data_IF_374153453423
#
_entry.id   IF_374153453423
#
_cell.length_a   1.000
_cell.length_b   1.000
_cell.length_c   1.000
_cell.angle_alpha   90.00
_cell.angle_beta   90.00
_cell.angle_gamma   90.00
#
_symmetry.space_group_name_H-M   'P 1'
#
loop_
_entity.id
_entity.type
_entity.pdbx_description
1 polymer ?
#
# COMPACT_ATOMS: atom_id res chain seq x y z
N UNK A 1 15.76 -16.07 6.09
CA UNK A 1 14.80 -14.91 6.51
C UNK A 1 14.74 -14.53 7.97
N UNK A 2 14.88 -13.90 8.30
CA UNK A 2 14.64 -13.06 10.16
C UNK A 2 13.40 -13.67 9.93
N UNK A 3 12.31 -13.89 10.29
CA UNK A 3 11.24 -13.78 11.14
C UNK A 3 10.66 -12.42 11.21
N UNK A 4 9.29 -12.55 10.48
CA UNK A 4 8.66 -11.13 10.80
C UNK A 4 8.16 -10.68 12.09
N UNK A 5 8.72 -9.67 12.01
CA UNK A 5 8.05 -9.06 13.82
C UNK A 5 6.70 -8.51 14.39
N UNK A 6 6.44 -8.41 13.03
CA UNK A 6 4.70 -7.95 13.16
C UNK A 6 3.91 -8.89 13.65
N UNK A 7 3.11 -8.41 14.17
CA UNK A 7 1.58 -9.43 14.83
C UNK A 7 0.73 -8.62 14.20
N UNK A 8 -0.56 -9.38 13.69
CA UNK A 8 -2.03 -8.64 13.51
C UNK A 8 -2.35 -7.75 14.40
N UNK A 9 -3.11 -6.72 13.90
CA UNK A 9 -3.37 -5.52 14.72
C UNK A 9 -4.52 -5.96 15.69
N UNK A 10 -4.38 -5.52 17.01
CA UNK A 10 -4.91 -5.48 18.03
C UNK A 10 -6.28 -3.98 18.13
N UNK A 11 -7.39 -4.36 17.63
CA UNK A 11 -7.85 -2.82 18.01
C UNK A 11 -9.30 -2.70 18.87
N UNK A 12 -9.90 -1.66 19.59
CA UNK A 12 -10.45 -2.07 20.76
C UNK A 12 -12.16 -2.40 20.26
N UNK A 13 -12.20 -1.93 19.29
CA UNK A 13 -13.68 -2.26 18.22
C UNK A 13 -13.00 -3.29 17.21
N UNK A 14 -13.85 -3.98 17.37
CA UNK A 14 -14.07 -5.13 16.15
C UNK A 14 -14.39 -4.70 14.81
N UNK A 15 -14.58 -4.67 13.73
CA UNK A 15 -15.15 -4.62 11.90
C UNK A 15 -16.20 -5.47 12.35
N UNK A 16 -17.40 -4.52 12.38
CA UNK A 16 -18.37 -5.38 11.75
C UNK A 16 -18.62 -6.49 10.69
N UNK A 17 -17.28 -5.52 9.82
CA UNK A 17 -17.43 -6.09 8.18
C UNK A 17 -15.90 -7.50 8.76
N UNK A 18 -16.00 -8.15 7.12
CA UNK A 18 -14.99 -9.44 7.58
C UNK A 18 -13.83 -9.01 7.11
N UNK A 19 -13.38 -7.41 7.75
CA UNK A 19 -12.00 -7.02 7.32
C UNK A 19 -12.36 -5.55 7.83
N UNK A 20 -11.00 -5.01 7.99
CA UNK A 20 -10.92 -3.41 9.17
C UNK A 20 -11.28 -2.52 8.21
N UNK A 21 -12.23 -1.67 8.95
CA UNK A 21 -12.71 -0.41 7.78
C UNK A 21 -12.36 0.72 8.71
N UNK A 22 -11.59 1.61 8.88
CA UNK A 22 -11.63 3.31 8.81
C UNK A 22 -12.12 3.80 7.98
N UNK A 23 -13.18 4.64 8.64
CA UNK A 23 -13.66 5.93 7.78
C UNK A 23 -13.69 7.12 8.54
N UNK A 24 -14.24 8.27 7.73
CA UNK A 24 -14.03 9.78 8.50
C UNK A 24 -13.15 10.93 7.35
N UNK A 25 -13.51 11.91 7.81
CA UNK A 25 -12.95 12.96 6.80
C UNK A 25 -11.64 12.90 6.48
N UNK A 26 -11.17 13.48 5.09
CA UNK A 26 -9.83 13.85 5.07
C UNK A 26 -9.12 14.90 6.25
N UNK A 27 -9.67 15.37 6.46
CA UNK A 27 -9.49 16.47 7.60
C UNK A 27 -10.65 16.73 8.56
N UNK A 28 -10.13 17.12 9.54
CA UNK A 28 -11.25 17.78 10.78
C UNK A 28 -11.27 19.28 10.01
N UNK A 29 -12.81 19.45 10.01
CA UNK A 29 -12.60 20.91 9.44
C UNK A 29 -13.70 21.90 10.37
N UNK A 30 -14.31 21.23 11.15
CA UNK A 30 -15.29 21.80 12.47
C UNK A 30 -16.02 20.63 13.35
N UNK A 31 -16.09 21.36 14.60
CA UNK A 31 -16.65 20.30 15.85
C UNK A 31 -17.95 19.31 15.00
N UNK A 32 -18.75 20.44 14.41
CA UNK A 32 -20.07 20.23 14.21
C UNK A 32 -19.81 18.45 12.82
N UNK A 33 -18.87 19.63 11.76
CA UNK A 33 -18.79 18.53 10.36
C UNK A 33 -17.83 17.21 11.00
N UNK A 34 -17.11 16.88 12.41
CA UNK A 34 -16.57 15.66 12.96
C UNK A 34 -17.55 15.40 13.61
N UNK A 35 -17.94 15.53 14.19
CA UNK A 35 -19.29 14.99 14.83
C UNK A 35 -19.89 14.41 13.98
N UNK A 36 -20.71 15.16 13.08
CA UNK A 36 -21.66 14.52 12.21
C UNK A 36 -21.19 13.87 11.33
N UNK A 37 -20.02 13.51 10.69
CA UNK A 37 -19.49 12.52 10.13
C UNK A 37 -19.58 11.10 11.14
N UNK A 38 -18.32 11.67 12.25
CA UNK A 38 -18.95 10.10 13.18
C UNK A 38 -19.95 9.59 13.45
N UNK A 39 -21.06 10.35 13.69
CA UNK A 39 -22.64 9.59 14.22
C UNK A 39 -23.36 8.93 13.30
N UNK A 40 -23.38 9.83 11.34
CA UNK A 40 -23.19 8.80 10.43
C UNK A 40 -22.58 7.45 10.27
N UNK A 41 -21.44 7.54 10.35
CA UNK A 41 -20.90 6.65 10.03
C UNK A 41 -21.13 5.21 11.58
N UNK A 42 -21.16 5.46 12.52
CA UNK A 42 -21.63 4.92 13.45
C UNK A 42 -22.62 4.28 13.53
N UNK A 43 -23.88 4.70 13.34
CA UNK A 43 -25.08 4.39 13.16
C UNK A 43 -24.91 3.15 12.32
N UNK A 44 -23.73 3.58 10.91
CA UNK A 44 -23.78 1.96 10.08
C UNK A 44 -22.87 1.42 10.82
N UNK A 45 -22.36 0.53 11.93
CA UNK A 45 -21.65 0.17 12.04
C UNK A 45 -20.45 0.43 12.00
N UNK A 46 -19.46 1.30 11.58
CA UNK A 46 -18.06 1.35 11.72
C UNK A 46 -17.94 1.96 12.80
N UNK A 47 -16.47 1.71 13.32
CA UNK A 47 -16.04 2.08 14.82
C UNK A 47 -14.61 2.54 14.45
N UNK A 48 -14.07 2.53 13.50
CA UNK A 48 -12.79 3.27 13.75
C UNK A 48 -12.89 4.36 12.57
N UNK A 49 -12.78 5.58 13.55
CA UNK A 49 -12.96 6.67 12.89
C UNK A 49 -11.45 7.30 12.65
N UNK A 50 -11.91 7.94 11.30
CA UNK A 50 -10.10 8.89 10.90
C UNK A 50 -10.50 10.09 10.59
N UNK A 51 -9.33 11.26 11.33
CA UNK A 51 -9.64 12.33 10.85
C UNK A 51 -8.30 12.91 10.89
N UNK A 52 -7.57 13.94 10.05
CA UNK A 52 -6.37 14.70 10.24
C UNK A 52 -6.75 15.65 10.86
N UNK A 53 -5.82 16.20 11.88
CA UNK A 53 -5.89 17.28 12.58
C UNK A 53 -4.84 18.54 11.62
N UNK A 54 -3.73 17.96 11.45
CA UNK A 54 -2.66 19.03 11.02
C UNK A 54 -2.55 18.29 9.13
N UNK A 55 -2.08 18.88 8.16
CA UNK A 55 -2.15 18.62 6.94
C UNK A 55 -0.91 18.88 6.47
N UNK A 56 0.25 18.35 5.81
CA UNK A 56 1.59 18.75 5.24
C UNK A 56 0.54 19.45 4.22
N UNK A 57 0.31 20.71 3.72
CA UNK A 57 -0.02 20.96 2.20
C UNK A 57 1.53 21.07 1.44
N UNK A 58 1.19 21.01 0.26
CA UNK A 58 1.96 21.27 -0.23
C UNK A 58 2.38 22.99 -1.30
N UNK A 59 1.22 23.54 -0.81
CA UNK A 59 1.19 25.29 -1.15
C UNK A 59 0.75 25.67 -0.32
N UNK A 60 1.47 26.70 -0.01
CA UNK A 60 1.41 27.75 1.11
C UNK A 60 -0.19 28.58 1.01
N UNK A 61 -1.01 28.83 2.34
CA UNK A 61 -2.22 29.07 2.54
C UNK A 61 -3.43 28.84 1.81
N UNK A 62 -3.61 27.17 1.81
CA UNK A 62 -4.09 26.14 1.85
C UNK A 62 -4.94 25.63 2.95
N UNK A 63 -6.10 25.36 3.46
CA UNK A 63 -6.54 24.66 4.81
C UNK A 63 -5.57 23.92 5.24
N UNK A 64 -4.92 24.02 6.65
CA UNK A 64 -3.64 23.50 7.23
C UNK A 64 -3.94 22.61 8.00
N UNK A 65 -5.27 22.46 8.44
CA UNK A 65 -6.02 21.73 9.16
C UNK A 65 -6.32 22.44 10.59
N UNK A 66 -7.15 22.28 11.33
CA UNK A 66 -7.42 22.82 12.62
C UNK A 66 -6.30 22.46 14.09
N UNK A 67 -5.17 21.70 13.48
CA UNK A 67 -4.66 21.25 14.76
C UNK A 67 -5.27 20.94 16.25
N UNK A 68 -4.39 21.51 17.02
CA UNK A 68 -4.37 21.39 18.25
C UNK A 68 -6.08 21.26 19.16
N UNK A 69 -6.72 22.68 18.00
CA UNK A 69 -8.12 22.76 18.80
C UNK A 69 -9.48 21.77 18.48
N UNK A 70 -8.68 20.55 16.91
CA UNK A 70 -9.55 19.77 17.07
C UNK A 70 -9.10 17.88 18.05
N UNK A 71 -8.82 18.42 18.63
CA UNK A 71 -8.43 16.75 19.94
C UNK A 71 -9.43 17.24 20.57
N UNK A 72 -10.12 17.70 21.06
CA UNK A 72 -11.21 17.75 21.84
C UNK A 72 -12.43 17.29 21.15
N UNK A 73 -12.48 17.28 19.95
CA UNK A 73 -13.89 17.10 18.86
C UNK A 73 -13.48 14.95 18.77
N UNK A 74 -12.37 15.07 18.74
CA UNK A 74 -11.54 13.38 18.29
C UNK A 74 -12.28 13.05 19.73
N UNK A 75 -11.73 13.30 21.19
CA UNK A 75 -12.39 12.97 22.63
C UNK A 75 -13.76 12.55 22.46
N UNK A 76 -14.03 13.59 21.76
CA UNK A 76 -15.84 13.70 21.98
C UNK A 76 -16.58 12.27 21.52
N UNK A 77 -15.61 12.33 19.99
CA UNK A 77 -15.84 10.85 19.13
C UNK A 77 -16.00 9.71 20.14
N UNK A 78 -14.85 9.60 20.62
CA UNK A 78 -14.58 8.82 21.49
C UNK A 78 -15.51 7.94 22.29
N UNK A 79 -15.65 8.98 23.33
CA UNK A 79 -16.31 9.37 23.98
C UNK A 79 -17.99 8.87 24.23
N UNK A 80 -18.28 9.86 23.64
CA UNK A 80 -20.07 9.50 23.24
C UNK A 80 -20.39 8.82 22.13
N UNK A 81 -19.66 8.21 20.70
CA UNK A 81 -19.86 6.87 20.06
C UNK A 81 -19.23 5.96 20.21
N UNK A 82 -18.45 5.57 21.03
CA UNK A 82 -18.05 4.18 21.56
C UNK A 82 -17.03 4.19 20.24
N UNK A 83 -16.42 5.25 19.68
CA UNK A 83 -15.10 4.91 18.62
C UNK A 83 -13.90 4.33 18.87
N UNK A 84 -12.90 3.94 18.10
CA UNK A 84 -11.74 3.96 18.37
C UNK A 84 -10.92 5.09 17.02
N UNK A 85 -10.26 6.59 17.83
CA UNK A 85 -10.09 7.33 16.49
C UNK A 85 -8.60 7.28 16.43
N UNK A 86 -8.56 7.36 15.05
CA UNK A 86 -7.06 7.77 14.22
C UNK A 86 -6.67 9.03 14.23
N UNK A 87 -5.95 9.55 13.94
CA UNK A 87 -5.13 10.62 13.34
C UNK A 87 -3.78 10.53 12.96
N UNK A 88 -3.64 11.65 12.23
CA UNK A 88 -2.16 11.81 11.17
C UNK A 88 -1.43 12.01 12.46
N UNK A 89 0.35 11.96 12.44
CA UNK A 89 1.24 12.36 13.19
C UNK A 89 2.17 12.55 12.12
N UNK A 90 3.20 13.46 12.58
CA UNK A 90 4.12 13.90 11.17
C UNK A 90 5.12 15.02 11.51
N UNK A 91 5.18 15.31 12.93
CA UNK A 91 6.52 15.70 14.07
C UNK A 91 6.29 14.99 15.25
N UNK A 92 7.44 15.07 16.29
CA UNK A 92 6.88 14.80 17.76
C UNK A 92 6.43 15.63 18.24
N UNK A 93 6.28 16.84 18.00
CA UNK A 93 4.99 17.78 18.76
C UNK A 93 3.72 17.37 18.79
N UNK A 94 3.01 16.30 16.98
CA UNK A 94 1.76 16.27 17.11
C UNK A 94 1.61 14.76 18.12
N UNK A 95 2.98 14.03 17.83
CA UNK A 95 2.91 12.95 18.71
C UNK A 95 2.46 13.56 20.44
N UNK A 96 3.36 14.43 20.70
CA UNK A 96 2.92 14.69 22.56
C UNK A 96 1.92 15.49 22.55
N UNK A 97 0.98 16.19 21.89
CA UNK A 97 -0.38 16.94 22.27
C UNK A 97 -1.26 15.83 21.50
N UNK A 98 -1.27 14.77 20.71
CA UNK A 98 -2.42 13.31 20.70
C UNK A 98 -2.23 12.79 21.62
N UNK A 99 -0.79 12.48 22.53
CA UNK A 99 -0.89 11.66 23.79
C UNK A 99 -1.81 12.28 25.04
N UNK A 100 -1.16 13.56 25.11
CA UNK A 100 -1.32 14.00 26.12
C UNK A 100 -2.97 14.66 25.78
N UNK A 101 -3.86 14.47 24.83
CA UNK A 101 -5.10 14.20 24.89
C UNK A 101 -5.36 12.96 24.46
N UNK A 102 -4.55 11.69 25.14
CA UNK A 102 -5.88 10.36 25.71
C UNK A 102 -5.67 9.79 23.94
N UNK A 103 -5.12 10.32 22.65
CA UNK A 103 -5.55 9.28 21.80
C UNK A 103 -4.36 8.43 21.54
N UNK A 104 -4.91 7.20 21.07
CA UNK A 104 -3.44 6.47 21.19
C UNK A 104 -3.40 5.29 19.75
N UNK A 105 -4.22 6.14 18.51
CA UNK A 105 -3.93 5.45 17.46
C UNK A 105 -3.43 6.41 16.48
N UNK A 106 -2.58 6.05 16.10
CA UNK A 106 -1.76 7.19 14.84
C UNK A 106 -1.61 6.46 13.69
N UNK A 107 -1.55 7.39 12.37
CA UNK A 107 -1.04 6.62 11.23
C UNK A 107 -0.30 8.15 10.93
N UNK A 108 1.09 7.56 10.22
CA UNK A 108 2.12 8.30 9.51
C UNK A 108 1.80 8.16 8.09
N UNK A 109 1.83 9.62 7.84
CA UNK A 109 1.22 9.74 6.23
C UNK A 109 2.65 9.72 5.43
N UNK A 110 2.46 9.43 4.10
CA UNK A 110 3.37 9.25 2.80
C UNK A 110 4.38 10.27 2.82
N UNK A 111 4.22 11.39 2.66
CA UNK A 111 5.50 12.26 2.62
C UNK A 111 6.51 12.55 4.02
N UNK A 112 6.11 12.00 5.21
CA UNK A 112 6.86 11.49 6.36
C UNK A 112 7.33 10.52 6.36
N UNK A 113 6.76 9.16 6.01
CA UNK A 113 7.85 7.98 5.80
C UNK A 113 8.58 8.02 4.66
N UNK A 114 8.67 8.84 3.69
CA UNK A 114 10.16 9.29 2.52
C UNK A 114 10.89 9.75 3.27
N UNK A 115 11.05 10.62 4.61
CA UNK A 115 12.19 10.54 5.23
C UNK A 115 12.50 9.61 6.63
N UNK A 116 13.86 9.29 6.33
CA UNK A 116 14.23 8.34 7.59
C UNK A 116 14.77 9.30 8.67
N UNK A 117 14.76 10.19 8.78
CA UNK A 117 15.11 10.82 9.89
C UNK A 117 13.86 11.69 10.84
N UNK A 118 12.80 12.06 9.97
CA UNK A 118 11.10 12.09 10.32
C UNK A 118 10.96 10.81 10.83
N UNK A 119 10.78 9.84 10.52
CA UNK A 119 10.31 8.60 11.28
C UNK A 119 11.26 8.20 11.97
N UNK A 120 12.42 8.40 12.26
CA UNK A 120 13.41 8.40 13.80
C UNK A 120 12.84 8.88 14.71
N UNK A 121 12.57 9.83 14.58
CA UNK A 121 12.05 11.22 15.29
C UNK A 121 10.60 11.51 16.16
N UNK A 122 9.88 10.42 14.95
CA UNK A 122 8.86 10.20 14.96
C UNK A 122 8.55 8.98 16.40
N UNK A 123 9.52 7.91 16.00
CA UNK A 123 9.64 6.78 16.42
C UNK A 123 10.15 7.10 17.71
N UNK A 124 11.46 7.61 18.29
CA UNK A 124 11.29 8.40 19.54
C UNK A 124 10.36 8.85 20.20
N UNK A 125 9.71 9.40 20.04
CA UNK A 125 8.24 10.26 20.55
C UNK A 125 7.64 9.25 20.91
N UNK A 126 7.59 8.41 19.84
CA UNK A 126 6.56 7.02 20.48
C UNK A 126 7.03 6.30 21.59
N UNK A 127 7.92 6.35 21.87
CA UNK A 127 9.06 5.29 22.72
C UNK A 127 8.57 4.98 23.71
N UNK A 128 8.12 3.92 24.00
CA UNK A 128 7.42 2.94 25.53
C UNK A 128 6.54 3.70 25.60
N UNK A 129 5.25 4.25 24.60
CA UNK A 129 4.35 4.23 24.74
C UNK A 129 3.26 2.87 24.07
N UNK A 130 1.89 2.61 24.57
CA UNK A 130 0.95 1.97 24.33
C UNK A 130 0.13 2.12 23.29
N UNK A 131 0.57 2.66 22.16
CA UNK A 131 -0.24 2.64 20.86
C UNK A 131 -0.10 1.67 19.68
N UNK A 132 -0.86 1.87 18.86
CA UNK A 132 -0.93 1.48 17.47
C UNK A 132 -0.94 2.67 16.22
N UNK A 133 0.00 2.35 15.72
CA UNK A 133 0.65 3.36 14.22
C UNK A 133 0.52 2.74 12.88
N UNK A 134 0.07 2.92 12.41
CA UNK A 134 0.18 2.23 11.07
C UNK A 134 0.84 3.65 10.07
N UNK A 135 1.67 2.69 9.28
CA UNK A 135 2.60 3.72 8.25
C UNK A 135 2.15 3.51 6.68
N UNK A 136 1.51 5.26 6.48
CA UNK A 136 1.79 4.94 4.63
C UNK A 136 2.55 4.69 4.13
N UNK A 137 2.50 3.63 2.80
CA UNK A 137 3.71 3.73 1.92
C UNK A 137 4.35 5.11 1.77
N UNK A 138 5.99 4.93 1.52
CA UNK A 138 6.44 6.24 0.74
C UNK A 138 5.74 6.72 -0.45
N UNK A 139 6.10 8.13 -1.03
CA UNK A 139 5.54 8.58 -2.26
C UNK A 139 6.45 7.84 -3.15
N UNK A 140 7.52 7.49 -3.18
CA UNK A 140 8.44 7.11 -4.27
C UNK A 140 7.91 4.88 -4.32
N UNK A 141 7.72 4.31 -5.33
CA UNK A 141 8.04 3.03 -5.61
C UNK A 141 8.97 1.91 -4.35
N UNK A 142 9.29 2.47 -2.98
CA UNK A 142 10.43 1.88 -2.52
C UNK A 142 9.82 0.67 -1.42
N UNK A 143 10.08 -0.28 -1.22
CA UNK A 143 9.54 -1.55 -0.75
C UNK A 143 10.81 -1.61 0.62
N UNK A 144 12.02 -1.19 0.54
CA UNK A 144 12.74 -0.76 1.72
C UNK A 144 12.84 0.30 2.33
N UNK A 145 12.77 1.20 1.65
CA UNK A 145 11.91 2.27 2.78
C UNK A 145 10.79 2.47 3.52
N UNK A 146 9.66 1.82 2.99
CA UNK A 146 8.31 1.86 3.78
C UNK A 146 8.77 0.23 4.79
N UNK A 147 9.43 -0.73 4.23
CA UNK A 147 9.91 -1.84 5.27
C UNK A 147 10.56 -1.08 6.71
N UNK A 148 11.91 -0.39 6.50
CA UNK A 148 13.08 -0.01 7.24
C UNK A 148 11.71 1.35 8.16
N UNK A 149 10.34 2.01 7.67
CA UNK A 149 10.10 2.89 8.49
C UNK A 149 9.26 2.16 9.83
N UNK A 150 8.52 0.62 8.91
CA UNK A 150 7.84 -0.01 10.26
C UNK A 150 8.88 -0.59 11.20
N UNK A 151 10.12 -1.21 10.65
CA UNK A 151 11.03 -2.00 11.54
C UNK A 151 11.51 -0.29 12.50
N UNK A 152 11.44 0.53 12.59
CA UNK A 152 11.86 1.29 12.98
C UNK A 152 11.02 1.87 14.23
N UNK A 153 9.74 1.84 14.06
CA UNK A 153 8.50 1.57 15.13
C UNK A 153 8.97 0.88 16.09
N UNK A 154 8.91 -0.44 15.21
CA UNK A 154 9.48 -1.76 15.98
C UNK A 154 10.24 -1.78 16.90
N UNK A 155 11.84 -1.16 16.40
CA UNK A 155 12.89 -1.55 17.14
C UNK A 155 12.58 0.05 18.66
N UNK A 156 11.55 1.06 18.48
CA UNK A 156 11.22 1.61 19.19
C UNK A 156 10.16 0.97 20.31
N UNK A 157 10.26 -0.10 20.29
CA UNK A 157 8.90 -0.96 21.09
C UNK A 157 7.62 -0.87 21.16
N UNK A 158 7.36 0.26 19.81
CA UNK A 158 5.88 0.05 19.97
C UNK A 158 5.14 -1.26 19.50
N UNK A 159 3.87 -1.42 20.00
CA UNK A 159 3.31 -3.16 20.24
C UNK A 159 2.40 -3.49 19.10
N UNK A 160 2.22 -2.20 18.54
CA UNK A 160 1.02 -2.71 17.41
C UNK A 160 1.36 -1.41 16.13
N UNK A 161 1.78 -2.50 15.03
CA UNK A 161 2.28 -1.78 13.90
C UNK A 161 1.81 -2.05 12.49
N UNK A 162 0.88 -1.01 12.22
CA UNK A 162 0.34 -1.65 10.42
C UNK A 162 0.94 -0.68 9.73
N UNK A 163 0.38 -1.28 8.16
CA UNK A 163 0.81 -0.66 7.01
C UNK A 163 -0.38 0.03 6.37
N UNK A 164 -0.42 1.23 5.55
CA UNK A 164 -1.58 1.73 4.55
C UNK A 164 -1.07 1.51 3.59
N UNK A 165 -1.33 0.90 2.40
CA UNK A 165 -0.89 1.18 1.06
C UNK A 165 -1.98 2.10 0.17
N UNK A 166 -1.63 2.96 -0.17
CA UNK A 166 -2.25 4.81 -0.63
C UNK A 166 -1.51 4.99 -2.31
N UNK A 167 -1.46 3.76 -2.59
CA UNK A 167 -0.54 4.00 -4.14
C UNK A 167 0.91 5.43 -3.94
N UNK A 168 1.56 5.21 -5.05
CA UNK A 168 2.80 5.94 -5.30
C UNK A 168 2.45 7.23 -6.17
N UNK A 169 2.95 7.99 -6.17
CA UNK A 169 3.32 9.24 -7.03
C UNK A 169 3.52 9.30 -8.50
N UNK A 170 2.80 9.25 -9.66
CA UNK A 170 3.38 9.19 -10.89
C UNK A 170 3.47 10.60 -11.39
N UNK A 171 4.10 10.68 -12.65
CA UNK A 171 4.24 12.00 -13.29
C UNK A 171 3.68 11.87 -14.38
N UNK A 172 3.11 10.88 -14.74
CA UNK A 172 1.94 10.74 -15.77
C UNK A 172 0.44 10.84 -15.01
N UNK A 173 0.36 11.29 -15.98
CA UNK A 173 -1.93 11.40 -15.82
C UNK A 173 -2.03 10.10 -15.94
N UNK A 174 -2.73 9.35 -15.10
CA UNK A 174 -3.25 7.87 -15.61
C UNK A 174 -4.91 8.14 -15.35
N UNK A 175 -5.03 6.25 -14.63
CA UNK A 175 -6.20 6.52 -14.29
C UNK A 175 -6.47 6.68 -12.85
N UNK A 176 -5.69 6.26 -12.01
CA UNK A 176 -5.36 6.92 -10.57
C UNK A 176 -4.35 7.79 -10.25
N UNK A 177 -5.00 8.90 -9.35
CA UNK A 177 -4.63 9.58 -9.00
C UNK A 177 -2.87 9.29 -8.47
N UNK A 178 -3.00 7.91 -8.03
CA UNK A 178 -1.35 7.52 -7.42
C UNK A 178 -1.66 6.11 -7.81
N UNK A 179 -0.96 5.68 -8.75
CA UNK A 179 -0.55 4.31 -9.22
C UNK A 179 -0.55 3.27 -8.04
N UNK A 180 -1.52 2.42 -8.14
CA UNK A 180 -1.12 1.36 -7.29
C UNK A 180 -0.10 0.45 -6.85
N UNK A 181 0.46 0.04 -8.00
CA UNK A 181 1.71 -0.66 -7.84
C UNK A 181 2.10 -1.91 -6.83
N UNK A 182 0.91 -3.19 -7.10
CA UNK A 182 0.13 -3.74 -6.35
C UNK A 182 1.36 -4.41 -6.25
N UNK A 183 2.17 -5.23 -6.98
CA UNK A 183 3.94 -5.84 -6.71
C UNK A 183 4.43 -4.83 -5.08
N UNK A 184 4.10 -3.92 -4.90
CA UNK A 184 5.15 -3.48 -3.44
C UNK A 184 4.48 -3.87 -2.23
N UNK A 185 2.76 -3.46 -2.18
CA UNK A 185 2.35 -4.07 -0.82
C UNK A 185 1.86 -5.60 -1.05
N UNK A 186 1.88 -6.39 -1.64
CA UNK A 186 1.88 -7.61 -2.17
C UNK A 186 3.52 -8.70 -2.06
N UNK A 187 4.66 -7.97 -1.69
CA UNK A 187 5.73 -8.28 -1.60
C UNK A 187 6.28 -8.02 -0.18
N UNK A 188 5.61 -6.84 0.12
CA UNK A 188 5.67 -6.16 1.96
C UNK A 188 4.50 -7.60 2.61
N UNK A 189 3.81 -8.15 2.31
CA UNK A 189 3.01 -9.24 3.02
C UNK A 189 4.04 -10.08 2.18
N UNK A 190 4.48 -10.54 1.49
CA UNK A 190 5.08 -11.84 1.52
C UNK A 190 5.98 -11.76 2.76
N UNK A 191 7.16 -11.11 2.75
CA UNK A 191 8.29 -10.74 3.39
C UNK A 191 7.80 -10.60 5.25
N UNK A 192 6.74 -10.26 5.41
CA UNK A 192 5.61 -9.98 6.98
C UNK A 192 4.25 -10.12 6.49
N UNK A 193 4.05 -11.85 6.77
CA UNK A 193 2.64 -12.44 6.30
C UNK A 193 1.77 -11.87 7.11
N UNK A 194 2.27 -11.59 8.75
CA UNK A 194 0.93 -11.63 9.94
C UNK A 194 0.91 -9.84 10.10
N UNK A 195 1.60 -8.93 9.38
CA UNK A 195 1.53 -7.40 9.14
C UNK A 195 0.09 -7.16 8.35
N UNK A 196 -0.59 -6.43 9.46
CA UNK A 196 -1.60 -5.77 8.99
C UNK A 196 -1.58 -4.93 8.04
N UNK A 197 -2.24 -4.78 6.97
CA UNK A 197 -2.12 -3.78 5.64
C UNK A 197 -3.33 -3.26 5.06
N UNK A 198 -3.74 -1.85 5.19
CA UNK A 198 -4.81 -1.62 4.88
C UNK A 198 -4.64 -0.87 3.86
N UNK A 199 -5.46 -0.84 2.91
CA UNK A 199 -5.49 0.12 1.38
C UNK A 199 -6.55 1.32 1.58
N UNK A 200 -5.78 2.32 1.14
CA UNK A 200 -6.12 3.60 0.89
C UNK A 200 -7.20 3.76 -0.29
N UNK A 201 -8.27 3.46 -0.87
CA UNK A 201 -8.95 3.43 -2.23
C UNK A 201 -8.78 4.80 -2.47
N UNK A 202 -8.89 5.82 -1.48
CA UNK A 202 -9.23 7.23 -1.64
C UNK A 202 -8.57 7.56 -2.35
N UNK A 203 -7.20 7.69 -2.00
CA UNK A 203 -5.75 8.14 -2.16
C UNK A 203 -5.28 7.94 -3.45
N UNK A 204 -5.31 6.52 -3.25
CA UNK A 204 -5.16 5.97 -5.02
C UNK A 204 -6.56 6.42 -6.13
N UNK A 205 -7.30 6.25 -5.80
CA UNK A 205 -8.29 6.73 -6.57
C UNK A 205 -8.24 8.17 -7.35
N UNK A 206 -8.15 8.94 -6.28
CA UNK A 206 -8.30 10.61 -6.42
C UNK A 206 -9.58 11.15 -6.56
N UNK A 207 -10.38 10.23 -6.88
CA UNK A 207 -12.11 10.17 -7.24
C UNK A 207 -12.87 9.42 -7.00
N UNK A 208 -14.19 9.94 -6.12
CA UNK A 208 -15.58 9.24 -5.70
C UNK A 208 -15.45 7.97 -6.51
N UNK A 209 -15.72 7.93 -7.75
CA UNK A 209 -15.91 6.66 -8.91
C UNK A 209 -15.19 5.57 -9.45
N UNK A 210 -14.25 5.97 -8.65
CA UNK A 210 -13.03 4.83 -8.86
C UNK A 210 -12.90 4.11 -7.16
N UNK A 211 -13.22 4.51 -6.02
CA UNK A 211 -13.11 4.17 -4.87
C UNK A 211 -13.41 2.52 -4.67
N UNK A 212 -14.96 2.33 -5.44
CA UNK A 212 -15.36 0.98 -5.37
C UNK A 212 -14.39 -0.13 -6.04
N UNK A 213 -13.87 -0.06 -7.32
CA UNK A 213 -12.77 -0.50 -7.77
C UNK A 213 -11.89 -0.79 -6.96
N UNK A 214 -11.10 0.49 -6.51
CA UNK A 214 -10.18 0.16 -5.79
C UNK A 214 -10.12 -0.27 -4.41
N UNK A 215 -10.89 -0.42 -3.92
CA UNK A 215 -11.43 -1.09 -2.46
C UNK A 215 -11.75 -2.47 -2.89
N UNK A 216 -12.32 -2.59 -3.82
CA UNK A 216 -12.37 -4.31 -4.68
C UNK A 216 -11.10 -5.01 -5.03
N UNK A 217 -10.50 -4.18 -5.29
CA UNK A 217 -9.25 -4.60 -5.97
C UNK A 217 -8.08 -5.10 -4.65
N UNK A 218 -8.30 -4.07 -3.60
CA UNK A 218 -7.80 -4.35 -2.40
C UNK A 218 -7.77 -5.65 -1.30
N UNK A 219 -9.16 -5.81 -1.60
CA UNK A 219 -9.67 -6.83 -0.87
C UNK A 219 -9.65 -8.13 -1.73
N UNK A 220 -9.54 -8.06 -2.87
CA UNK A 220 -9.35 -9.86 -3.86
C UNK A 220 -8.19 -10.28 -3.58
N UNK A 221 -7.17 -9.15 -3.53
CA UNK A 221 -5.61 -9.53 -3.02
C UNK A 221 -5.26 -9.31 -1.55
N UNK A 222 -6.25 -10.24 -0.90
CA UNK A 222 -6.30 -10.34 1.04
C UNK A 222 -5.42 -9.43 1.53
N UNK A 223 -5.83 -8.09 1.45
CA UNK A 223 -5.60 -7.05 2.26
C UNK A 223 -6.46 -6.85 3.56
N UNK A 224 -5.83 -6.56 4.63
CA UNK A 224 -6.88 -6.45 5.85
C UNK A 224 -7.70 -6.04 6.32
N UNK A 225 -7.68 -4.57 4.98
CA UNK A 225 -8.83 -4.07 4.81
C UNK A 225 -9.00 -2.74 4.59
N UNK A 226 -9.34 -1.19 5.13
CA UNK A 226 -9.96 -0.20 4.14
C UNK A 226 -9.66 0.91 4.81
N UNK A 227 -8.72 2.34 4.77
CA UNK A 227 -8.81 3.18 5.15
C UNK A 227 -9.92 4.56 4.02
N UNK A 228 -10.75 4.71 4.20
CA UNK A 228 -11.64 5.14 3.48
C UNK A 228 -11.95 6.96 4.19
N UNK A 229 -12.05 7.91 2.99
CA UNK A 229 -12.45 8.87 3.80
C UNK A 229 -13.43 8.95 3.16
N UNK A 230 -14.19 10.01 4.17
CA UNK A 230 -16.50 10.39 3.96
C UNK A 230 -16.19 11.50 4.61
N UNK A 231 -17.32 12.21 3.88
CA UNK A 231 -17.30 13.73 4.39
C UNK A 231 -19.23 13.52 4.38
N UNK A 232 -19.89 14.59 5.41
CA UNK A 232 -21.49 14.61 5.13
C UNK A 232 -22.16 14.93 4.03
N UNK A 233 -20.80 16.10 3.60
CA UNK A 233 -21.18 17.36 2.06
C UNK A 233 -19.64 17.21 1.42
N UNK A 234 -19.36 16.26 1.01
CA UNK A 234 -18.06 15.99 0.27
C UNK A 234 -18.02 17.33 -0.96
N UNK A 235 -19.09 17.81 -1.32
CA UNK A 235 -18.64 18.87 -2.48
C UNK A 235 -17.76 20.53 -1.68
N UNK A 236 -18.82 20.11 -0.35
CA UNK A 236 -18.05 21.64 0.58
C UNK A 236 -16.73 20.98 1.38
N UNK A 237 -16.24 20.04 0.95
CA UNK A 237 -14.77 19.78 1.72
C UNK A 237 -13.60 20.63 1.79
N UNK A 238 -13.15 21.26 2.61
CA UNK A 238 -12.07 21.95 2.96
C UNK A 238 -10.59 21.37 1.84
N UNK A 239 -10.55 19.94 1.92
CA UNK A 239 -9.87 18.92 1.55
C UNK A 239 -10.21 17.92 1.14
N UNK A 240 -9.30 17.52 -0.03
CA UNK A 240 -9.53 16.50 -1.56
C UNK A 240 -11.31 16.23 -1.25
N UNK A 241 -12.13 17.03 -1.58
CA UNK A 241 -13.86 16.91 -2.09
C UNK A 241 -13.64 15.94 -2.75
N UNK A 242 -13.01 15.95 -3.86
CA UNK A 242 -13.30 15.12 -5.48
C UNK A 242 -13.24 13.14 -4.59
N UNK A 243 -12.67 13.15 -4.11
CA UNK A 243 -12.71 11.18 -3.49
C UNK A 243 -13.67 11.07 -1.80
N UNK A 244 -13.90 12.24 -1.18
CA UNK A 244 -14.52 11.42 -0.16
C UNK A 244 -15.66 11.12 -0.36
N UNK A 245 -15.90 10.21 0.00
CA UNK A 245 -17.51 9.36 0.06
C UNK A 245 -18.47 10.32 1.01
N UNK A 246 -19.96 9.99 0.62
CA UNK A 246 -20.64 10.25 1.80
C UNK A 246 -21.12 9.10 2.68
N UNK A 247 -21.25 9.29 3.87
CA UNK A 247 -22.07 7.52 4.63
C UNK A 247 -22.25 6.59 4.01
N UNK A 248 -23.23 7.06 3.26
CA UNK A 248 -24.26 6.11 2.90
C UNK A 248 -23.85 5.49 1.50
N UNK A 249 -22.95 6.01 0.82
CA UNK A 249 -22.57 5.62 -0.12
C UNK A 249 -21.21 4.77 0.26
N UNK A 250 -20.55 5.12 1.33
CA UNK A 250 -19.76 4.15 1.40
C UNK A 250 -20.25 2.69 2.16
N UNK A 251 -21.44 2.64 2.46
CA UNK A 251 -22.17 1.37 3.55
C UNK A 251 -22.12 0.43 2.05
N UNK A 252 -23.04 1.40 0.77
CA UNK A 252 -23.44 0.92 -0.09
C UNK A 252 -22.35 -0.03 -1.07
N UNK A 253 -21.29 0.83 -1.08
CA UNK A 253 -20.25 -0.09 -1.63
C UNK A 253 -19.63 -1.10 -0.57
N UNK A 254 -19.74 -0.97 0.24
CA UNK A 254 -19.08 -1.98 1.59
C UNK A 254 -20.08 -3.59 1.64
N UNK A 255 -21.27 -3.07 1.20
CA UNK A 255 -22.15 -3.95 1.17
C UNK A 255 -22.38 -4.65 -0.15
N UNK A 256 -21.88 -4.33 -1.15
CA UNK A 256 -21.25 -4.98 -2.44
C UNK A 256 -20.26 -5.82 -2.62
N UNK A 257 -19.30 -5.76 -1.49
CA UNK A 257 -17.82 -6.51 -1.15
C UNK A 257 -17.83 -6.97 -0.42
N UNK A 258 -19.07 -8.12 -0.80
CA UNK A 258 -19.17 -9.81 0.01
C UNK A 258 -17.68 -10.56 -0.54
N UNK A 259 -16.72 -9.97 0.41
CA UNK A 259 -15.35 -10.82 -0.33
C UNK A 259 -15.00 -11.21 1.32
N UNK A 260 -15.07 -12.75 1.44
CA UNK A 260 -14.56 -13.26 2.91
C UNK A 260 -13.39 -13.34 2.78
N UNK A 261 -12.56 -13.33 3.52
CA UNK A 261 -11.43 -13.77 3.59
C UNK A 261 -11.01 -15.47 3.12
N UNK A 262 -9.79 -15.90 1.99
CA UNK A 262 -10.30 -17.00 1.38
C UNK A 262 -9.59 -17.78 2.68
N UNK A 263 -10.13 -18.59 3.53
CA UNK A 263 -9.69 -19.26 4.28
C UNK A 263 -8.93 -20.44 3.05
N UNK A 264 -8.20 -21.06 2.90
CA UNK A 264 -7.53 -22.01 2.06
C UNK A 264 -8.86 -22.94 1.57
N UNK A 265 -9.58 -23.17 0.73
CA UNK A 265 -10.63 -23.96 0.07
C UNK A 265 -9.79 -25.04 -0.49
N UNK A 266 -9.93 -26.12 0.04
CA UNK A 266 -9.49 -27.39 -0.76
C UNK A 266 -10.46 -27.81 -1.90
N UNK A 267 -10.91 -26.64 -3.06
CA UNK A 267 -11.51 -26.53 -4.22
C UNK A 267 -10.76 -27.55 -5.05
N UNK A 268 -11.00 -28.86 -4.77
CA UNK A 268 -10.45 -29.70 -6.23
C UNK A 268 -9.95 -29.31 -7.40
N UNK A 269 -11.08 -28.65 -8.21
CA UNK A 269 -10.68 -28.01 -9.18
C UNK A 269 -9.62 -26.71 -9.29
N UNK A 270 -9.35 -26.00 -8.11
CA UNK A 270 -8.43 -24.99 -8.22
C UNK A 270 -7.29 -25.63 -7.72
N UNK A 271 -6.85 -27.13 -7.04
CA UNK A 271 -5.71 -27.55 -6.92
C UNK A 271 -5.22 -27.94 -7.93
N UNK A 272 -5.91 -28.76 -8.70
CA UNK A 272 -5.63 -29.37 -10.20
C UNK A 272 -5.24 -28.38 -11.41
N UNK A 273 -5.81 -26.74 -11.38
CA UNK A 273 -5.42 -25.80 -11.73
C UNK A 273 -3.74 -25.24 -11.23
N UNK A 274 -3.49 -25.39 -10.18
CA UNK A 274 -2.44 -24.82 -9.72
C UNK A 274 -1.06 -25.58 -9.82
N UNK A 275 -1.91 -27.70 -10.10
CA UNK A 275 -0.58 -28.28 -10.19
C UNK A 275 -0.15 -27.94 -11.45
N UNK A 276 -1.22 -27.79 -12.32
CA UNK A 276 -0.78 -27.34 -13.98
C UNK A 276 0.10 -25.92 -13.84
N UNK A 277 -0.31 -25.18 -13.22
CA UNK A 277 1.01 -24.18 -13.16
C UNK A 277 2.05 -24.48 -12.84
N UNK A 278 2.36 -24.82 -11.89
CA UNK A 278 4.03 -25.56 -11.49
C UNK A 278 4.19 -26.24 -12.32
N UNK A 279 3.53 -27.33 -12.81
CA UNK A 279 4.17 -27.89 -13.91
C UNK A 279 4.58 -27.32 -15.10
N UNK A 280 4.10 -26.39 -15.81
CA UNK A 280 4.58 -25.29 -16.64
C UNK A 280 5.70 -24.67 -16.07
N UNK A 281 5.34 -24.39 -15.24
CA UNK A 281 6.90 -23.42 -14.25
C UNK A 281 8.05 -23.93 -14.03
N UNK A 282 7.72 -25.36 -13.90
CA UNK A 282 9.02 -26.89 -13.77
C UNK A 282 9.69 -26.14 -15.41
N UNK A 283 8.76 -26.71 -16.43
CA UNK A 283 9.09 -26.58 -17.42
C UNK A 283 10.09 -25.17 -17.90
N UNK A 284 9.60 -24.04 -17.66
CA UNK A 284 9.50 -22.30 -17.75
C UNK A 284 11.23 -22.67 -17.13
N UNK A 285 11.33 -23.31 -15.93
CA UNK A 285 12.65 -22.95 -15.16
C UNK A 285 14.19 -24.10 -15.82
N UNK A 286 13.91 -24.72 -16.70
CA UNK A 286 14.33 -25.71 -17.05
C UNK A 286 14.87 -24.91 -18.87
N UNK A 287 13.60 -24.49 -19.33
CA UNK A 287 14.03 -23.53 -20.21
C UNK A 287 14.74 -22.89 -20.10
N UNK A 288 14.43 -22.22 -19.14
CA UNK A 288 15.64 -20.72 -19.11
C UNK A 288 17.17 -21.26 -18.69
N UNK A 289 17.19 -21.97 -17.59
CA UNK A 289 18.60 -23.16 -17.47
C UNK A 289 19.46 -23.46 -18.76
N UNK A 290 18.54 -23.86 -19.60
CA UNK A 290 18.80 -24.47 -20.94
C UNK A 290 19.50 -23.06 -21.46
N UNK A 291 18.41 -21.89 -21.88
CA UNK A 291 19.06 -20.68 -22.54
C UNK A 291 20.41 -19.89 -21.81
N UNK A 292 20.27 -20.02 -20.30
CA UNK A 292 21.63 -19.56 -19.27
C UNK A 292 22.90 -20.34 -20.33
N UNK A 293 22.86 -21.74 -20.19
CA UNK A 293 23.62 -22.35 -21.00
C UNK A 293 24.35 -22.34 -22.17
N UNK A 294 23.37 -21.89 -22.94
CA UNK A 294 23.99 -21.41 -24.52
C UNK A 294 24.28 -19.53 -24.31
N UNK A 295 24.11 -19.24 -23.36
CA UNK A 295 24.61 -18.04 -22.76
C UNK A 295 25.98 -17.86 -22.51
N UNK A 296 26.47 -19.10 -21.69
CA UNK A 296 27.66 -18.95 -21.12
C UNK A 296 28.50 -19.58 -22.35
N UNK A 297 28.26 -20.46 -23.13
CA UNK A 297 29.24 -20.68 -24.21
C UNK A 297 29.20 -19.74 -25.65
N UNK A 298 28.13 -18.66 -25.49
CA UNK A 298 28.36 -17.48 -26.38
C UNK A 298 29.30 -16.52 -26.03
N UNK A 299 29.28 -16.11 -24.54
CA UNK A 299 30.40 -15.52 -23.44
C UNK A 299 31.90 -16.05 -23.96
N UNK A 300 31.89 -17.66 -23.72
CA UNK A 300 33.32 -18.21 -24.31
C UNK A 300 33.90 -17.57 -25.88
N UNK A 301 32.87 -17.76 -26.76
CA UNK A 301 33.12 -17.50 -28.02
C UNK A 301 33.66 -15.86 -27.86
N UNK A 302 32.77 -15.05 -27.59
CA UNK A 302 33.12 -13.63 -27.36
C UNK A 302 34.36 -13.23 -26.69
N UNK A 303 34.43 -13.55 -25.70
CA UNK A 303 35.83 -13.90 -24.89
C UNK A 303 36.95 -13.86 -25.82
N UNK A 304 36.69 -15.14 -26.47
CA UNK A 304 37.91 -15.58 -26.79
C UNK A 304 37.97 -14.83 -28.61
N UNK A 305 37.17 -14.40 -28.85
CA UNK A 305 36.95 -13.28 -30.04
C UNK A 305 37.41 -12.16 -29.87
N UNK A 306 37.47 -11.78 -28.66
CA UNK A 306 37.75 -10.71 -28.45
C UNK A 306 36.49 -9.77 -28.59
N UNK A 307 35.12 -9.95 -28.39
CA UNK A 307 33.73 -9.36 -29.29
C UNK A 307 33.31 -8.84 -27.82
N UNK A 308 32.34 -7.70 -28.22
CA UNK A 308 31.93 -7.08 -26.79
C UNK A 308 30.44 -8.38 -26.56
N UNK A 309 30.12 -8.25 -24.94
CA UNK A 309 29.49 -8.84 -24.87
C UNK A 309 27.74 -8.07 -24.98
N UNK A 310 27.82 -6.95 -25.29
CA UNK A 310 26.68 -6.62 -25.42
C UNK A 310 26.86 -6.02 -26.97
N UNK A 311 25.34 -6.20 -27.61
CA UNK A 311 25.32 -5.97 -28.96
C UNK A 311 24.03 -5.31 -29.21
N UNK A 312 23.76 -3.82 -28.76
CA UNK A 312 22.43 -3.59 -28.86
C UNK A 312 21.30 -3.85 -30.13
N UNK A 313 22.00 -3.78 -31.54
CA UNK A 313 21.29 -4.23 -32.12
C UNK A 313 20.48 -5.53 -32.22
N UNK A 314 21.50 -6.38 -31.96
CA UNK A 314 21.23 -8.04 -31.91
C UNK A 314 19.35 -7.56 -30.93
N UNK A 315 20.19 -7.00 -29.41
CA UNK A 315 18.99 -7.06 -28.64
C UNK A 315 17.89 -6.58 -28.76
N UNK A 316 18.28 -5.19 -29.68
CA UNK A 316 16.82 -4.65 -30.45
C UNK A 316 15.91 -5.70 -31.17
N UNK A 317 16.04 -6.38 -32.16
CA UNK A 317 15.70 -6.90 -33.11
C UNK A 317 15.12 -8.18 -32.08
N UNK A 318 16.19 -9.08 -31.28
CA UNK A 318 15.37 -9.82 -30.42
C UNK A 318 14.05 -9.81 -29.67
N UNK A 319 14.40 -8.64 -28.86
CA UNK A 319 13.10 -7.93 -27.90
C UNK A 319 11.75 -7.32 -29.00
N UNK A 320 12.06 -6.71 -30.25
CA UNK A 320 10.87 -7.08 -31.41
C UNK A 320 10.43 -8.29 -31.61
N UNK A 321 11.18 -9.28 -32.57
CA UNK A 321 10.47 -10.91 -32.46
C UNK A 321 9.82 -11.06 -31.24
N UNK A 322 10.48 -10.97 -30.45
CA UNK A 322 9.85 -11.95 -29.22
C UNK A 322 8.59 -10.98 -28.71
N UNK A 323 7.99 -9.81 -28.49
CA UNK A 323 7.01 -8.89 -28.96
C UNK A 323 6.09 -9.07 -29.93
N UNK A 324 6.47 -9.35 -31.15
CA UNK A 324 5.63 -10.01 -32.20
C UNK A 324 5.08 -10.85 -31.89
N UNK A 325 5.98 -12.67 -31.31
CA UNK A 325 5.40 -13.45 -31.42
C UNK A 325 4.44 -13.39 -29.81
N UNK A 326 4.96 -12.57 -29.16
CA UNK A 326 3.85 -12.54 -27.84
C UNK A 326 2.67 -12.19 -27.84
N UNK A 327 2.72 -11.04 -28.98
CA UNK A 327 0.99 -10.40 -29.39
C UNK A 327 0.18 -11.39 -30.14
N UNK A 328 1.04 -12.08 -30.96
CA UNK A 328 0.24 -13.02 -31.64
C UNK A 328 -0.53 -14.71 -31.45
N UNK A 329 0.42 -14.84 -29.78
CA UNK A 329 -0.30 -15.83 -28.77
C UNK A 329 -1.08 -14.83 -27.90
N UNK A 330 -1.60 -13.56 -27.84
CA UNK A 330 -2.39 -13.00 -27.02
C UNK A 330 -1.83 -12.33 -25.63
N UNK A 331 -0.71 -12.64 -25.79
CA UNK A 331 0.32 -12.08 -24.52
C UNK A 331 0.57 -10.29 -24.17
N UNK A 332 0.42 -9.81 -22.74
CA UNK A 332 0.63 -7.98 -22.94
C UNK A 332 1.83 -7.77 -22.96
N UNK A 333 2.04 -7.16 -23.91
CA UNK A 333 3.78 -6.52 -24.50
C UNK A 333 4.39 -5.99 -23.17
N UNK A 334 3.97 -4.70 -22.78
CA UNK A 334 4.08 -4.54 -21.47
C UNK A 334 4.59 -5.72 -20.60
N UNK A 335 4.43 -6.18 -20.11
CA UNK A 335 4.72 -7.62 -19.33
C UNK A 335 5.81 -8.34 -20.38
N UNK A 336 5.34 -8.32 -21.51
CA UNK A 336 7.07 -9.27 -22.24
C UNK A 336 8.17 -8.64 -22.48
N UNK A 337 8.19 -6.97 -22.31
CA UNK A 337 8.89 -6.50 -22.38
C UNK A 337 10.03 -6.42 -20.99
N UNK A 338 9.40 -6.88 -20.11
CA UNK A 338 9.75 -6.90 -18.62
C UNK A 338 10.57 -7.90 -18.61
N UNK A 339 10.09 -8.62 -18.75
CA UNK A 339 10.18 -10.30 -19.00
C UNK A 339 11.37 -10.92 -19.62
N UNK A 340 11.74 -10.75 -21.24
CA UNK A 340 12.58 -10.84 -21.68
C UNK A 340 13.87 -9.92 -21.52
N UNK A 341 13.45 -8.46 -20.88
CA UNK A 341 14.52 -7.44 -20.19
C UNK A 341 15.58 -8.28 -19.09
N UNK A 342 14.75 -8.34 -18.32
CA UNK A 342 15.32 -9.38 -16.97
C UNK A 342 16.29 -10.61 -17.23
N UNK A 343 15.36 -11.49 -18.18
CA UNK A 343 16.20 -12.74 -18.90
C UNK A 343 17.39 -11.92 -20.03
N UNK A 344 17.20 -11.14 -20.39
CA UNK A 344 18.40 -10.33 -21.30
C UNK A 344 19.63 -10.05 -20.12
N UNK A 345 19.35 -9.24 -19.33
CA UNK A 345 19.84 -9.02 -17.90
C UNK A 345 20.85 -9.97 -17.17
N UNK A 346 19.85 -11.20 -17.00
CA UNK A 346 20.78 -13.07 -17.03
C UNK A 346 21.88 -12.99 -17.44
N UNK A 347 21.46 -13.01 -18.39
CA UNK A 347 22.13 -13.75 -19.34
C UNK A 347 24.04 -12.77 -19.59
N UNK A 348 23.85 -11.50 -19.89
CA UNK A 348 24.95 -10.62 -19.73
C UNK A 348 25.62 -10.77 -18.66
N UNK A 349 24.80 -10.80 -17.53
CA UNK A 349 25.55 -11.77 -16.09
C UNK A 349 26.21 -12.69 -16.36
N UNK A 350 26.04 -13.73 -16.61
CA UNK A 350 26.22 -14.90 -16.82
C UNK A 350 27.38 -14.98 -18.01
N UNK A 351 26.95 -14.04 -18.65
CA UNK A 351 28.31 -14.22 -19.83
C UNK A 351 29.73 -13.40 -19.15
N UNK A 352 29.02 -12.42 -18.11
CA UNK A 352 30.34 -11.83 -17.15
C UNK A 352 31.13 -12.64 -15.82
N UNK A 353 30.60 -13.10 -15.61
CA UNK A 353 31.32 -14.13 -14.31
C UNK A 353 32.08 -15.65 -14.85
N UNK A 354 31.59 -16.08 -15.86
CA UNK A 354 32.61 -17.24 -16.83
C UNK A 354 33.80 -16.38 -17.37
N UNK A 355 33.79 -15.59 -18.04
CA UNK A 355 34.95 -14.93 -18.50
C UNK A 355 36.23 -14.49 -17.59
N UNK A 356 36.29 -14.71 -16.73
CA UNK A 356 37.44 -14.53 -15.75
C UNK A 356 38.04 -16.01 -15.32
#
# INVERSE_FOLDING_TARGET
>A
MQASPFRPLTLRHPSPFPYIVFAGPCSAETEAQTLATAEALRARGIRLFRASLWKPRTRPGSFEGVGSEGLPWLQRVERELGMQVATEVASASHVEEALAAGLDTFWIGARTTTSPFAMAELAEALSGERVTVLVKNPLNPDIELWEGALLRLYQAGIPQIGAIHRGFSTYAKGLYRNAPLWQIPIELRRRHPELTILVDPSHIAGRRDLVPLVSRMGLEMNFSGLMVETHPEPESAWSDAAQQLTPTDLITILSQLDLRPAHPTDDRMLSGLREKIDHIDAELLRLLRERMIVSEEIGHIKASAHLPIVQPDRYRNLLEDRLAQGRALGLDEGFLRELFSSIHEASVHTQHTDSK
#
